data_IF_174038680327
#
_entry.id   IF_174038680327
#
_cell.length_a   1.000
_cell.length_b   1.000
_cell.length_c   1.000
_cell.angle_alpha   90.00
_cell.angle_beta   90.00
_cell.angle_gamma   90.00
#
_symmetry.space_group_name_H-M   'P 1'
#
loop_
_entity.id
_entity.type
_entity.pdbx_description
1 polymer ?
#
# COMPACT_ATOMS: atom_id res chain seq x y z
N UNK A 1 24.54 40.95 -15.75
CA UNK A 1 23.67 39.89 -15.08
C UNK A 1 24.29 39.98 -13.86
N UNK A 2 23.61 40.98 -12.80
CA UNK A 2 24.05 41.02 -11.65
C UNK A 2 24.69 39.77 -10.94
N UNK A 3 25.44 39.50 -10.04
CA UNK A 3 25.63 37.96 -9.50
C UNK A 3 24.60 38.20 -8.40
N UNK A 4 23.92 38.86 -7.79
CA UNK A 4 22.68 38.80 -7.06
C UNK A 4 21.51 38.40 -7.69
N UNK A 5 21.43 38.32 -9.11
CA UNK A 5 20.06 38.22 -9.97
C UNK A 5 20.78 36.57 -10.09
N UNK A 6 21.94 35.95 -9.92
CA UNK A 6 21.74 34.82 -10.09
C UNK A 6 21.92 34.10 -8.49
N UNK A 7 21.94 34.39 -7.62
CA UNK A 7 21.97 34.16 -6.32
C UNK A 7 20.08 33.49 -6.55
N UNK A 8 19.51 34.52 -6.64
CA UNK A 8 18.16 34.33 -6.49
C UNK A 8 17.26 33.48 -7.88
N UNK A 9 18.12 33.45 -8.56
CA UNK A 9 17.72 31.73 -9.64
C UNK A 9 17.96 30.95 -9.33
N UNK A 10 19.04 30.07 -8.42
CA UNK A 10 19.44 29.44 -7.74
C UNK A 10 18.32 29.51 -6.56
N UNK A 11 18.48 30.32 -6.02
CA UNK A 11 17.32 29.91 -4.79
C UNK A 11 16.28 29.47 -4.79
N UNK A 12 15.51 30.09 -6.24
CA UNK A 12 14.44 29.43 -6.35
C UNK A 12 14.67 27.59 -6.66
N UNK A 13 15.33 27.62 -7.34
CA UNK A 13 15.43 26.18 -7.93
C UNK A 13 15.61 25.49 -6.59
N UNK A 14 16.26 25.63 -5.45
CA UNK A 14 16.22 25.02 -4.30
C UNK A 14 15.01 24.35 -3.32
N UNK A 15 14.18 25.64 -3.34
CA UNK A 15 12.98 25.36 -2.94
C UNK A 15 11.64 24.73 -3.23
N UNK A 16 11.78 24.67 -4.94
CA UNK A 16 11.52 23.36 -5.91
C UNK A 16 11.23 21.95 -5.27
N UNK A 17 12.30 21.98 -4.98
CA UNK A 17 13.27 20.50 -4.36
C UNK A 17 12.70 20.01 -3.32
N UNK A 18 11.95 20.23 -2.53
CA UNK A 18 10.84 20.20 -1.55
C UNK A 18 10.39 18.35 -1.84
N UNK A 19 11.21 17.74 -2.13
CA UNK A 19 10.90 16.51 -2.70
C UNK A 19 10.06 16.03 -1.06
N UNK A 20 9.17 16.12 -1.26
CA UNK A 20 8.07 15.09 -0.65
C UNK A 20 8.20 13.87 -1.45
N UNK A 21 9.15 13.40 -1.03
CA UNK A 21 9.31 11.92 -2.27
C UNK A 21 7.87 11.06 -2.87
N UNK A 22 7.45 11.72 -3.95
CA UNK A 22 6.39 11.00 -4.41
C UNK A 22 6.17 9.39 -3.92
N UNK A 23 4.56 9.71 -3.03
CA UNK A 23 4.79 7.80 -2.80
C UNK A 23 4.42 6.88 -4.03
N UNK A 24 4.86 6.05 -3.86
CA UNK A 24 5.27 5.01 -5.23
C UNK A 24 4.18 4.65 -6.29
N UNK A 25 3.06 4.68 -5.02
CA UNK A 25 1.74 4.40 -5.62
C UNK A 25 0.41 5.41 -5.86
N UNK A 26 0.70 6.20 -7.37
CA UNK A 26 -0.24 7.21 -7.29
C UNK A 26 -1.81 6.81 -7.91
N UNK A 27 -1.95 6.14 -8.38
CA UNK A 27 -3.35 5.51 -9.13
C UNK A 27 -3.11 3.75 -8.19
N UNK A 28 -4.46 3.31 -8.48
CA UNK A 28 -4.23 1.91 -8.38
C UNK A 28 -3.61 0.71 -9.12
N UNK A 29 -3.53 1.46 -10.46
CA UNK A 29 -2.71 0.52 -11.50
C UNK A 29 -0.94 0.53 -10.80
N UNK A 30 -0.68 1.86 -10.55
CA UNK A 30 1.07 1.88 -10.05
C UNK A 30 1.27 0.77 -9.45
N UNK A 31 0.36 -0.12 -8.30
CA UNK A 31 0.68 -0.98 -7.30
C UNK A 31 1.75 -2.08 -8.07
N UNK A 32 1.99 -2.57 -9.17
CA UNK A 32 2.82 -3.20 -9.75
C UNK A 32 4.38 -3.01 -9.68
N UNK A 33 4.35 -1.26 -9.45
CA UNK A 33 5.46 -0.58 -9.09
C UNK A 33 5.94 -1.38 -7.48
N UNK A 34 5.19 -1.37 -6.96
CA UNK A 34 5.85 -2.06 -5.38
C UNK A 34 6.08 -3.29 -5.75
N UNK A 35 5.74 -4.33 -6.35
CA UNK A 35 6.23 -5.31 -6.50
C UNK A 35 7.89 -5.47 -7.99
N UNK A 36 7.93 -4.48 -8.91
CA UNK A 36 8.88 -4.07 -9.07
C UNK A 36 9.94 -3.47 -8.16
N UNK A 37 9.64 -3.08 -7.17
CA UNK A 37 10.58 -2.77 -6.02
C UNK A 37 10.95 -2.99 -4.81
N UNK A 38 10.37 -4.41 -5.24
CA UNK A 38 9.87 -5.56 -3.66
C UNK A 38 11.14 -5.32 -2.91
N UNK A 39 12.38 -5.36 -3.38
CA UNK A 39 13.56 -5.50 -2.60
C UNK A 39 13.80 -3.96 -1.25
N UNK A 40 13.42 -3.21 -1.34
CA UNK A 40 13.20 -1.73 -0.71
C UNK A 40 11.92 -2.13 0.54
N UNK A 41 10.94 -3.38 0.75
CA UNK A 41 10.09 -3.37 1.20
C UNK A 41 10.21 -4.77 2.02
N UNK A 42 11.09 -6.04 1.40
CA UNK A 42 10.78 -7.53 2.17
C UNK A 42 12.26 -7.26 3.46
N UNK A 43 11.61 -7.94 4.63
CA UNK A 43 12.13 -8.06 5.71
C UNK A 43 12.09 -6.30 6.49
N UNK A 44 11.53 -5.61 6.05
CA UNK A 44 10.87 -4.25 6.37
C UNK A 44 9.04 -4.45 6.57
N UNK A 45 9.15 -3.59 8.06
CA UNK A 45 7.35 -3.32 8.51
C UNK A 45 6.56 -3.24 7.21
N UNK A 46 5.37 -3.69 7.53
CA UNK A 46 4.07 -3.46 6.35
C UNK A 46 4.00 -2.31 6.69
N UNK A 47 4.19 -1.29 7.64
CA UNK A 47 3.56 0.00 7.48
C UNK A 47 4.63 0.95 6.17
N UNK A 48 5.58 0.61 6.44
CA UNK A 48 6.61 1.22 5.63
C UNK A 48 5.69 0.86 3.77
N UNK A 49 5.21 -0.13 4.15
CA UNK A 49 5.08 -0.20 2.25
C UNK A 49 3.34 0.28 2.01
N UNK A 50 2.96 0.10 2.97
CA UNK A 50 1.27 0.80 3.00
C UNK A 50 1.10 3.08 3.03
N UNK A 51 2.88 2.77 3.42
CA UNK A 51 2.60 4.56 3.42
C UNK A 51 2.62 4.98 2.01
N UNK A 52 3.59 3.75 1.05
CA UNK A 52 4.26 4.43 -0.14
C UNK A 52 2.69 4.33 -1.35
N UNK A 53 1.46 4.06 -0.81
CA UNK A 53 0.13 3.87 -1.30
C UNK A 53 -0.68 5.17 -0.62
N UNK A 54 -0.86 5.96 -2.14
CA UNK A 54 -1.85 6.92 -1.70
C UNK A 54 -3.10 6.93 -2.35
N UNK A 55 -3.89 5.62 -3.02
CA UNK A 55 -5.08 5.71 -3.22
C UNK A 55 -5.35 4.93 -2.10
N UNK A 56 -7.06 5.31 -2.29
CA UNK A 56 -7.20 4.19 -0.46
C UNK A 56 -7.93 2.91 -0.71
N UNK A 57 -7.14 2.13 0.39
CA UNK A 57 -7.64 0.69 0.18
C UNK A 57 -8.76 0.98 0.57
N UNK A 58 -9.80 0.12 -0.21
CA UNK A 58 -11.04 0.18 0.20
C UNK A 58 -11.46 -0.90 0.74
N UNK A 59 -10.88 -2.17 0.57
CA UNK A 59 -10.51 -3.63 1.27
C UNK A 59 -9.96 -4.07 1.32
N UNK A 60 -9.67 -5.13 2.48
CA UNK A 60 -8.82 -5.88 2.97
C UNK A 60 -9.39 -7.03 3.47
N UNK A 61 -8.48 -8.03 2.95
CA UNK A 61 -9.28 -9.86 3.43
C UNK A 61 -7.65 -10.35 4.25
N UNK A 62 -7.68 -11.17 5.22
CA UNK A 62 -6.85 -11.26 5.69
C UNK A 62 -6.54 -13.31 5.43
N UNK A 63 -5.40 -13.72 5.02
CA UNK A 63 -5.45 -15.48 5.35
C UNK A 63 -4.70 -15.79 6.56
N UNK A 64 -5.15 -16.78 7.04
CA UNK A 64 -4.41 -17.14 8.58
C UNK A 64 -3.50 -18.23 8.08
N UNK A 65 -3.65 -18.90 7.45
CA UNK A 65 -2.99 -20.04 6.79
C UNK A 65 -1.79 -20.11 6.20
N UNK A 66 -0.59 -20.73 6.60
CA UNK A 66 0.93 -20.50 5.83
C UNK A 66 0.89 -21.19 4.52
N UNK A 67 1.18 -19.91 3.52
CA UNK A 67 1.93 -18.86 4.39
C UNK A 67 0.74 -17.49 4.60
N UNK A 68 1.22 -16.61 5.94
CA UNK A 68 -0.06 -15.78 5.62
C UNK A 68 -0.20 -14.79 5.35
N UNK A 69 -1.30 -14.32 4.77
CA UNK A 69 -0.83 -12.96 4.18
C UNK A 69 -2.00 -11.90 3.85
N UNK A 70 -2.32 -10.34 3.73
CA UNK A 70 -3.42 -9.78 3.37
C UNK A 70 -3.31 -9.31 2.21
N UNK A 71 -4.63 -9.38 1.78
CA UNK A 71 -5.35 -9.46 0.07
C UNK A 71 -5.78 -7.61 0.18
N UNK A 72 -5.42 -6.86 -0.28
CA UNK A 72 -5.78 -5.18 -0.63
C UNK A 72 -6.45 -4.95 -1.92
N UNK A 73 -7.73 -3.88 -1.75
CA UNK A 73 -8.06 -3.64 -2.94
C UNK A 73 -8.49 -2.18 -2.86
N UNK A 74 -8.09 -1.65 -4.46
CA UNK A 74 -9.05 -0.31 -4.39
C UNK A 74 -10.73 0.13 -4.95
N UNK A 75 -11.15 -1.47 -4.39
CA UNK A 75 -12.64 -0.80 -4.70
C UNK A 75 -13.70 -1.72 -3.46
N UNK A 76 -15.00 -1.28 -3.58
CA UNK A 76 -15.20 -1.87 -2.26
C UNK A 76 -15.95 -2.74 -2.82
N UNK A 77 -16.64 -3.72 -1.34
CA UNK A 77 -17.00 -5.06 -1.45
C UNK A 77 -17.95 -5.24 -2.37
N UNK A 78 -18.74 -4.18 -1.98
CA UNK A 78 -20.13 -4.32 -3.62
C UNK A 78 -19.66 -4.10 -4.71
N UNK A 79 -18.53 -3.73 -5.21
CA UNK A 79 -17.95 -3.25 -6.57
C UNK A 79 -17.33 -4.78 -6.85
N UNK A 80 -16.64 -5.35 -5.70
CA UNK A 80 -15.61 -6.86 -6.19
C UNK A 80 -17.07 -7.54 -6.46
N UNK A 81 -18.07 -7.72 -5.93
CA UNK A 81 -18.57 -8.82 -5.54
C UNK A 81 -19.76 -8.64 -7.56
N UNK A 82 -19.46 -7.96 -8.29
CA UNK A 82 -19.88 -7.40 -9.45
C UNK A 82 -18.77 -7.66 -10.39
N UNK A 83 -17.80 -8.24 -9.84
CA UNK A 83 -16.31 -7.99 -11.09
C UNK A 83 -16.59 -9.55 -11.05
N UNK A 84 -16.04 -9.95 -12.78
CA UNK A 84 -15.40 -11.39 -13.14
C UNK A 84 -14.53 -11.83 -11.65
N UNK A 85 -14.04 -12.95 -11.62
CA UNK A 85 -13.54 -13.42 -10.78
C UNK A 85 -12.16 -13.36 -11.66
N UNK A 86 -10.75 -12.97 -11.06
CA UNK A 86 -9.76 -12.61 -11.58
C UNK A 86 -9.46 -11.29 -12.47
N UNK A 87 -10.39 -10.56 -12.84
CA UNK A 87 -10.49 -9.17 -13.36
C UNK A 87 -9.71 -8.08 -12.52
N UNK A 88 -10.18 -8.22 -11.29
CA UNK A 88 -10.00 -7.15 -10.13
C UNK A 88 -8.32 -6.97 -9.98
N UNK A 89 -8.18 -5.73 -9.92
CA UNK A 89 -6.38 -5.98 -9.62
C UNK A 89 -6.58 -5.90 -8.22
N UNK A 90 -5.57 -6.53 -7.51
CA UNK A 90 -5.38 -6.39 -6.43
C UNK A 90 -4.00 -6.91 -5.73
N UNK A 91 -3.21 -6.59 -4.68
CA UNK A 91 -2.06 -6.95 -4.24
C UNK A 91 -2.00 -7.44 -3.36
N UNK A 92 -0.94 -8.26 -2.58
CA UNK A 92 -0.84 -9.17 -1.58
C UNK A 92 0.21 -9.22 -1.08
N UNK A 93 0.33 -8.85 0.31
CA UNK A 93 1.49 -8.68 1.25
C UNK A 93 1.67 -10.09 1.72
N UNK A 94 2.09 -10.85 1.95
CA UNK A 94 3.09 -12.29 2.76
C UNK A 94 3.67 -11.50 3.82
N UNK A 95 3.96 -11.56 4.91
CA UNK A 95 4.27 -11.94 5.96
C UNK A 95 4.57 -13.23 6.80
N UNK A 96 6.11 -12.53 7.79
CA UNK A 96 6.74 -14.00 8.09
C UNK A 96 5.89 -14.19 9.57
N UNK A 97 5.25 -13.09 9.98
CA UNK A 97 4.64 -13.39 11.63
C UNK A 97 3.20 -14.35 11.43
N UNK A 98 2.11 -14.73 12.00
CA UNK A 98 1.24 -15.44 12.44
C UNK A 98 0.19 -14.30 12.15
N UNK A 99 -0.99 -14.23 11.80
CA UNK A 99 -1.93 -13.51 11.59
C UNK A 99 -3.07 -14.11 12.12
N UNK A 100 -3.54 -13.21 12.81
CA UNK A 100 -5.22 -13.41 13.77
C UNK A 100 -6.42 -12.61 12.96
N UNK A 101 -5.88 -12.71 11.91
CA UNK A 101 -7.27 -11.52 11.13
C UNK A 101 -8.19 -12.72 11.11
N UNK A 102 -9.51 -12.30 12.13
CA UNK A 102 -10.74 -13.04 12.02
C UNK A 102 -11.80 -11.90 11.63
N UNK A 103 -12.74 -12.31 10.92
CA UNK A 103 -13.93 -11.25 10.17
C UNK A 103 -14.93 -11.41 11.03
N UNK A 104 -14.92 -12.12 11.72
CA UNK A 104 -16.48 -12.34 12.70
C UNK A 104 -16.36 -11.38 13.81
N UNK A 105 -14.95 -11.40 14.07
CA UNK A 105 -14.54 -10.91 15.21
C UNK A 105 -14.61 -9.02 15.56
N UNK A 106 -14.77 -8.97 13.68
CA UNK A 106 -14.77 -7.04 13.52
C UNK A 106 -16.06 -6.59 13.50
N UNK A 107 -16.31 -5.40 13.79
CA UNK A 107 -17.58 -4.64 13.36
C UNK A 107 -18.38 -4.86 12.20
N UNK A 108 -19.38 -4.97 11.65
CA UNK A 108 -19.85 -5.24 10.68
C UNK A 108 -19.71 -4.14 10.29
N UNK A 109 -19.51 -2.93 10.37
CA UNK A 109 -19.47 -1.59 9.82
C UNK A 109 -17.95 -1.52 9.12
N UNK A 110 -17.10 -2.18 9.58
CA UNK A 110 -15.50 -2.06 9.32
C UNK A 110 -14.70 -3.11 8.89
N UNK A 111 -15.99 -4.69 9.25
CA UNK A 111 -14.92 -5.46 9.17
C UNK A 111 -13.58 -5.89 7.70
N UNK A 112 -14.30 -4.84 7.00
CA UNK A 112 -13.67 -5.00 5.17
C UNK A 112 -12.43 -3.80 5.15
N UNK A 113 -12.74 -2.65 6.05
CA UNK A 113 -11.89 -1.88 6.00
C UNK A 113 -10.70 -2.09 6.89
N UNK A 114 -9.10 -1.29 6.31
CA UNK A 114 -8.14 -1.02 6.74
C UNK A 114 -8.32 -0.14 7.52
N UNK A 115 -8.55 -0.09 9.36
CA UNK A 115 -8.29 0.89 10.07
C UNK A 115 -7.27 1.32 10.90
N UNK A 116 -6.88 2.47 11.86
CA UNK A 116 -5.82 3.13 12.49
C UNK A 116 -5.25 1.70 13.47
N UNK A 117 -6.43 1.37 14.04
CA UNK A 117 -5.95 0.09 15.11
C UNK A 117 -5.72 -1.31 14.06
N UNK A 118 -5.72 -1.64 13.01
CA UNK A 118 -5.44 -2.34 12.01
C UNK A 118 -3.58 -1.87 11.33
N UNK A 119 -3.38 -0.95 11.24
CA UNK A 119 -1.96 -0.06 11.25
C UNK A 119 -1.49 -0.20 12.26
N UNK A 120 -1.85 0.25 13.64
CA UNK A 120 -1.11 -0.13 14.54
C UNK A 120 -0.73 -1.54 15.12
N UNK A 121 -1.61 -2.54 14.96
CA UNK A 121 -1.43 -3.70 15.37
C UNK A 121 -0.67 -4.81 14.36
N UNK A 122 -0.97 -4.43 13.52
CA UNK A 122 -0.30 -5.59 11.67
C UNK A 122 0.73 -4.68 11.22
N UNK A 123 0.84 -3.56 10.97
CA UNK A 123 1.50 -2.18 10.78
C UNK A 123 3.15 -3.03 10.83
N UNK A 124 3.78 -2.86 11.68
CA UNK A 124 5.31 -3.88 12.57
C UNK A 124 5.45 -5.27 11.56
N UNK A 125 4.42 -5.80 11.01
CA UNK A 125 4.87 -7.14 10.42
C UNK A 125 5.72 -7.42 9.70
N UNK A 126 7.03 -8.20 9.40
CA UNK A 126 7.49 -8.46 8.68
C UNK A 126 7.23 -8.49 7.31
N UNK A 127 7.08 -7.95 6.25
CA UNK A 127 6.88 -7.97 4.77
C UNK A 127 7.93 -9.47 4.45
N UNK A 128 7.62 -10.44 3.77
CA UNK A 128 8.26 -11.53 3.39
C UNK A 128 8.29 -11.23 1.71
N UNK A 129 6.38 -11.14 1.41
CA UNK A 129 6.75 -11.20 -0.04
C UNK A 129 5.37 -10.34 -0.99
N UNK A 130 5.86 -10.04 -1.78
CA UNK A 130 5.17 -9.20 -2.48
C UNK A 130 4.67 -9.88 -3.70
N UNK A 131 3.28 -10.06 -4.18
CA UNK A 131 2.26 -10.37 -5.18
C UNK A 131 1.50 -9.24 -5.73
N UNK A 132 1.20 -9.10 -7.25
CA UNK A 132 0.11 -8.43 -7.31
C UNK A 132 -1.06 -9.49 -8.79
N UNK A 133 -2.20 -9.15 -8.78
CA UNK A 133 -2.56 -9.89 -10.40
C UNK A 133 -4.09 -8.87 -10.47
N UNK A 134 -4.43 -9.07 -11.58
CA UNK A 134 -5.53 -8.27 -12.06
C UNK A 134 -5.06 -7.58 -13.38
N UNK A 135 -5.47 -6.63 -14.29
CA UNK A 135 -5.08 -5.71 -15.09
C UNK A 135 -3.88 -4.84 -14.59
N UNK A 136 -2.90 -5.02 -15.50
CA UNK A 136 -1.97 -3.93 -15.96
C UNK A 136 -2.64 -2.92 -16.75
#
# INVERSE_FOLDING_TARGET
MNDTFKIFVILLFVINTSCKAQQIVQTPEDVYKLKTNEQQFINKPLKNLLNEIKPEIKLVLGTVDYPPFFSFYFISREELNKKTLGSTLRFYVYVKEPLDWNFDKRPKSTAYNWTKEDLEKYGNLTVERIKVSGKE
#
